data_IF_819650008081
#
_entry.id   IF_819650008081
#
_cell.length_a   1.000
_cell.length_b   1.000
_cell.length_c   1.000
_cell.angle_alpha   90.00
_cell.angle_beta   90.00
_cell.angle_gamma   90.00
#
_symmetry.space_group_name_H-M   'P 1'
#
loop_
_entity.id
_entity.type
_entity.pdbx_description
1 polymer ?
#
# COMPACT_ATOMS: atom_id res chain seq x y z
N UNK A 1 7.53 -77.45 -13.72
CA UNK A 1 7.23 -76.36 -12.94
C UNK A 1 8.34 -75.55 -13.43
N UNK A 2 9.46 -75.66 -14.36
CA UNK A 2 10.08 -74.47 -14.71
C UNK A 2 9.75 -73.74 -15.80
N UNK A 3 8.58 -73.91 -16.44
CA UNK A 3 8.71 -73.53 -17.96
C UNK A 3 7.43 -72.55 -17.86
N UNK A 4 6.40 -72.85 -16.59
CA UNK A 4 5.05 -71.29 -16.62
C UNK A 4 5.87 -70.53 -15.92
N UNK A 5 7.09 -70.63 -15.09
CA UNK A 5 7.13 -69.09 -13.68
C UNK A 5 8.58 -68.30 -15.28
N UNK A 6 9.48 -68.93 -16.07
CA UNK A 6 9.86 -68.27 -17.28
C UNK A 6 8.83 -67.54 -18.49
N UNK A 7 7.62 -68.10 -18.59
CA UNK A 7 6.59 -67.31 -19.45
C UNK A 7 5.95 -66.04 -18.45
N UNK A 8 5.69 -66.46 -17.19
CA UNK A 8 4.96 -65.32 -16.55
C UNK A 8 5.93 -63.96 -16.06
N UNK A 9 7.41 -64.23 -16.01
CA UNK A 9 8.40 -63.21 -15.77
C UNK A 9 8.88 -62.59 -17.45
N UNK A 10 8.39 -63.36 -18.70
CA UNK A 10 9.12 -62.61 -19.71
C UNK A 10 7.32 -61.80 -19.92
N UNK A 11 6.63 -62.09 -19.75
CA UNK A 11 5.56 -61.24 -19.80
C UNK A 11 5.18 -60.15 -19.11
N UNK A 12 5.69 -60.11 -17.31
CA UNK A 12 5.69 -59.09 -16.82
C UNK A 12 6.82 -58.15 -17.19
N UNK A 13 8.29 -58.56 -17.72
CA UNK A 13 8.74 -57.70 -18.04
C UNK A 13 8.73 -57.02 -19.63
N UNK A 14 7.62 -57.47 -20.36
CA UNK A 14 7.30 -57.16 -21.38
C UNK A 14 6.23 -55.71 -21.51
N UNK A 15 5.42 -55.97 -20.23
CA UNK A 15 4.02 -55.14 -20.04
C UNK A 15 5.38 -54.09 -19.44
N UNK A 16 6.43 -54.00 -18.95
CA UNK A 16 6.99 -52.80 -18.08
C UNK A 16 7.59 -52.23 -19.16
N UNK A 17 7.79 -52.53 -20.15
CA UNK A 17 8.51 -51.92 -21.05
C UNK A 17 7.19 -50.86 -22.31
N UNK A 18 6.50 -51.17 -21.89
CA UNK A 18 4.76 -50.43 -22.66
C UNK A 18 4.42 -49.25 -21.98
N UNK A 19 5.97 -48.65 -21.20
CA UNK A 19 5.07 -47.10 -20.85
C UNK A 19 5.81 -46.05 -22.14
N UNK A 20 4.22 -45.88 -22.74
CA UNK A 20 4.06 -44.66 -23.73
C UNK A 20 4.48 -43.70 -23.22
N UNK A 21 5.53 -42.90 -23.72
CA UNK A 21 5.81 -41.84 -23.15
C UNK A 21 4.68 -40.93 -23.44
N UNK A 22 3.64 -40.86 -22.61
CA UNK A 22 3.22 -39.62 -23.02
C UNK A 22 3.79 -38.39 -22.65
N UNK A 23 3.93 -37.64 -23.19
CA UNK A 23 4.69 -36.98 -23.56
C UNK A 23 3.46 -35.32 -23.00
N UNK A 24 3.86 -35.29 -21.42
CA UNK A 24 3.27 -34.47 -20.79
C UNK A 24 3.58 -32.87 -20.88
N UNK A 25 3.96 -32.46 -22.45
CA UNK A 25 3.96 -30.94 -22.48
C UNK A 25 2.71 -30.88 -22.44
N UNK A 26 2.25 -29.87 -21.96
CA UNK A 26 0.99 -29.13 -21.84
C UNK A 26 0.87 -28.57 -23.08
N UNK A 27 -0.38 -28.92 -24.03
CA UNK A 27 -0.74 -28.78 -25.32
C UNK A 27 -1.47 -27.41 -25.35
N UNK A 28 -0.59 -26.43 -26.05
CA UNK A 28 -0.80 -25.18 -26.22
C UNK A 28 -0.47 -24.21 -24.61
N UNK A 29 0.14 -23.74 -24.51
CA UNK A 29 0.97 -22.51 -23.40
C UNK A 29 -0.51 -21.94 -23.78
N UNK A 30 -0.98 -21.41 -23.20
CA UNK A 30 -2.25 -20.19 -23.23
C UNK A 30 -1.86 -19.10 -23.75
N UNK A 31 -1.89 -18.47 -24.54
CA UNK A 31 -1.17 -16.83 -25.04
C UNK A 31 -0.85 -16.24 -23.46
N UNK A 32 0.41 -15.69 -23.35
CA UNK A 32 0.59 -15.19 -22.37
C UNK A 32 -0.86 -14.09 -21.76
N UNK A 33 -1.61 -13.80 -20.81
CA UNK A 33 -2.47 -13.03 -21.22
C UNK A 33 -2.17 -12.01 -20.76
N UNK A 34 -1.82 -10.59 -21.51
CA UNK A 34 -1.20 -9.63 -21.44
C UNK A 34 -2.08 -8.63 -20.46
N UNK A 35 -1.69 -8.56 -19.26
CA UNK A 35 -2.18 -8.18 -18.39
C UNK A 35 -1.42 -6.57 -18.71
N UNK A 36 -2.14 -5.80 -18.92
CA UNK A 36 -1.77 -4.43 -19.13
C UNK A 36 -1.61 -4.18 -17.84
N UNK A 37 -0.31 -3.41 -17.30
CA UNK A 37 -0.74 -2.82 -15.91
C UNK A 37 -1.50 -1.70 -15.97
N UNK A 38 -2.48 -1.95 -15.21
CA UNK A 38 -4.15 -1.19 -14.71
C UNK A 38 -3.13 -0.89 -14.00
N UNK A 39 -3.09 0.71 -14.16
CA UNK A 39 -2.96 1.93 -13.32
C UNK A 39 -4.13 1.73 -11.88
N UNK A 40 -3.66 1.74 -10.29
CA UNK A 40 -4.17 2.14 -10.30
C UNK A 40 -5.80 2.57 -10.06
N UNK A 41 -7.28 2.52 -9.64
CA UNK A 41 -8.71 3.00 -9.96
C UNK A 41 -8.51 4.56 -9.65
N UNK A 42 -7.40 4.33 -8.78
CA UNK A 42 -7.68 6.12 -7.46
C UNK A 42 -6.86 6.90 -8.07
N UNK A 43 -5.83 6.36 -9.41
CA UNK A 43 -4.75 7.18 -9.64
C UNK A 43 -5.15 8.18 -10.58
N UNK A 44 -4.47 8.97 -11.00
CA UNK A 44 -4.43 10.54 -11.92
C UNK A 44 -4.38 9.20 -13.21
N UNK A 45 -5.27 9.92 -14.46
CA UNK A 45 -5.15 9.40 -15.58
C UNK A 45 -5.10 10.52 -16.65
N UNK A 46 -4.61 11.84 -15.64
CA UNK A 46 -4.04 13.25 -16.60
C UNK A 46 -2.57 12.79 -17.36
N UNK A 47 -2.71 13.21 -18.37
CA UNK A 47 -1.02 13.26 -19.09
C UNK A 47 -0.37 14.12 -18.30
N UNK A 48 -0.73 14.96 -17.47
CA UNK A 48 1.20 16.21 -17.16
C UNK A 48 1.34 15.44 -15.67
N UNK A 49 0.36 14.21 -15.46
CA UNK A 49 0.74 13.27 -14.34
C UNK A 49 1.55 11.92 -14.88
N UNK A 50 1.69 12.11 -15.67
CA UNK A 50 2.47 10.57 -16.39
C UNK A 50 3.49 10.12 -16.30
N UNK A 51 4.64 11.08 -15.78
CA UNK A 51 5.93 11.01 -15.93
C UNK A 51 6.14 10.75 -14.05
N UNK A 52 5.81 11.54 -13.39
CA UNK A 52 5.29 11.60 -11.67
C UNK A 52 4.70 10.14 -11.56
N UNK A 53 3.78 9.99 -11.67
CA UNK A 53 2.95 8.57 -11.84
C UNK A 53 4.04 7.35 -12.38
N UNK A 54 4.72 7.37 -13.12
CA UNK A 54 5.42 6.35 -13.36
C UNK A 54 6.98 5.93 -12.08
N UNK A 55 7.36 7.16 -11.37
CA UNK A 55 8.27 7.27 -10.77
C UNK A 55 7.45 6.80 -9.24
N UNK A 56 6.87 7.44 -9.02
CA UNK A 56 5.87 7.02 -7.85
C UNK A 56 5.25 5.22 -7.47
N UNK A 57 4.93 5.27 -9.01
CA UNK A 57 4.78 3.45 -9.29
C UNK A 57 5.97 2.70 -8.67
N UNK A 58 7.33 3.24 -9.13
CA UNK A 58 8.23 2.43 -8.63
C UNK A 58 8.57 2.69 -6.85
N UNK A 59 8.00 3.43 -6.65
CA UNK A 59 8.04 3.67 -5.23
C UNK A 59 6.98 2.71 -4.24
N UNK A 60 6.04 2.30 -5.04
CA UNK A 60 4.77 1.75 -4.53
C UNK A 60 3.55 2.65 -4.32
N UNK A 61 3.39 3.96 -4.83
CA UNK A 61 2.72 4.92 -5.09
C UNK A 61 1.98 5.09 -6.08
N UNK A 62 1.03 6.34 -5.97
CA UNK A 62 0.38 7.24 -7.26
C UNK A 62 -0.19 8.54 -6.94
N UNK A 63 -0.49 9.23 -7.86
CA UNK A 63 -0.89 10.13 -7.44
C UNK A 63 -2.07 10.20 -7.82
N UNK A 64 -3.03 11.07 -7.05
CA UNK A 64 -4.24 10.78 -7.46
C UNK A 64 -4.81 12.09 -8.27
N UNK A 65 -5.73 12.55 -8.78
CA UNK A 65 -6.38 13.50 -9.73
C UNK A 65 -6.19 14.86 -9.08
N UNK A 66 -6.06 14.95 -7.43
CA UNK A 66 -6.37 16.09 -6.72
C UNK A 66 -4.88 16.60 -6.35
N UNK A 67 -3.80 15.42 -6.85
CA UNK A 67 -2.14 15.41 -6.75
C UNK A 67 -1.60 15.16 -5.52
N UNK A 68 -2.99 14.07 -4.57
CA UNK A 68 -2.38 13.73 -3.43
C UNK A 68 -1.85 12.53 -3.71
N UNK A 69 -0.54 12.23 -2.90
CA UNK A 69 0.31 10.87 -2.85
C UNK A 69 -0.48 9.49 -2.14
N UNK A 70 -0.57 8.56 -3.02
CA UNK A 70 -1.41 7.59 -2.64
C UNK A 70 -0.75 6.06 -2.08
N UNK A 71 -0.93 5.21 -1.42
CA UNK A 71 -0.35 3.56 -1.77
C UNK A 71 -1.00 3.08 -3.05
N UNK A 72 -0.44 2.40 -3.76
CA UNK A 72 -0.45 2.09 -5.07
C UNK A 72 -1.55 1.32 -5.14
N UNK A 73 -1.76 0.53 -3.73
CA UNK A 73 -3.19 -0.34 -3.19
C UNK A 73 -3.62 -0.88 -1.83
N UNK A 74 -4.20 -1.12 -1.56
CA UNK A 74 -4.42 -1.81 0.33
C UNK A 74 -3.13 -2.57 0.70
N UNK A 75 -2.66 -3.57 -0.75
CA UNK A 75 -2.01 -4.62 -0.30
C UNK A 75 -0.32 -4.20 0.40
N UNK A 76 0.13 -2.77 -0.47
CA UNK A 76 1.18 -2.31 -0.36
C UNK A 76 1.42 -1.88 1.33
N UNK A 77 0.31 -1.61 2.02
CA UNK A 77 0.14 -1.49 3.45
C UNK A 77 0.18 -2.39 4.50
N UNK A 78 0.07 -3.50 3.92
CA UNK A 78 -0.30 -4.98 4.68
C UNK A 78 -1.43 -5.15 5.53
N UNK A 79 -2.24 -3.86 5.55
CA UNK A 79 -3.13 -3.95 6.21
C UNK A 79 -4.26 -3.75 5.52
N UNK A 80 -5.28 -4.14 5.89
CA UNK A 80 -6.69 -3.77 5.29
C UNK A 80 -6.89 -2.12 5.82
N UNK A 81 -7.42 -0.85 4.98
CA UNK A 81 -7.50 0.31 5.30
C UNK A 81 -9.20 0.77 5.23
N UNK A 82 -9.30 1.53 5.94
CA UNK A 82 -10.57 1.82 6.89
C UNK A 82 -10.50 3.41 7.14
N UNK A 83 -11.48 4.15 5.58
CA UNK A 83 -11.63 5.79 6.14
C UNK A 83 -12.50 5.97 7.29
N UNK A 84 -12.17 6.52 8.56
CA UNK A 84 -12.75 7.16 9.51
C UNK A 84 -13.70 8.35 8.66
N UNK A 85 -15.38 8.49 8.90
CA UNK A 85 -15.70 9.53 7.80
C UNK A 85 -15.54 10.55 9.22
N UNK A 86 -14.58 11.69 8.43
CA UNK A 86 -14.48 12.72 9.82
C UNK A 86 -14.13 14.06 9.33
N UNK A 87 -14.32 14.35 7.64
CA UNK A 87 -14.25 15.64 6.85
C UNK A 87 -15.51 15.40 6.08
N UNK A 88 -16.17 16.77 5.00
CA UNK A 88 -16.61 17.15 4.16
C UNK A 88 -16.38 18.40 3.77
N UNK A 89 -15.94 18.05 2.21
CA UNK A 89 -16.04 17.32 1.42
C UNK A 89 -15.18 16.06 1.77
N UNK A 90 -15.76 15.19 1.31
CA UNK A 90 -14.75 13.16 1.04
C UNK A 90 -13.58 13.70 0.41
N UNK A 91 -12.78 13.08 0.85
CA UNK A 91 -11.35 13.02 -0.11
C UNK A 91 -11.50 12.72 -1.40
N UNK A 92 -10.76 13.19 -2.96
CA UNK A 92 -11.68 12.61 -4.25
C UNK A 92 -11.47 11.24 -4.08
N UNK A 93 -10.12 10.66 -3.89
CA UNK A 93 -10.51 9.18 -3.54
C UNK A 93 -11.60 8.50 -3.27
N UNK A 94 -11.96 9.15 -2.07
CA UNK A 94 -13.28 8.28 -1.89
C UNK A 94 -14.77 8.08 -3.10
N UNK A 95 -15.21 7.01 -3.06
CA UNK A 95 -16.05 6.41 -4.38
C UNK A 95 -15.22 5.87 -5.44
N UNK A 96 -14.24 5.86 -5.51
CA UNK A 96 -13.22 5.23 -6.71
C UNK A 96 -12.02 3.93 -5.78
N UNK A 97 -12.29 4.12 -5.04
CA UNK A 97 -10.92 3.48 -4.23
C UNK A 97 -11.07 2.19 -3.80
N UNK A 98 -11.49 1.33 -4.52
CA UNK A 98 -12.05 -0.51 -4.15
C UNK A 98 -10.51 -0.80 -3.76
N UNK A 99 -9.42 -0.14 -4.21
CA UNK A 99 -7.96 -1.18 -5.21
C UNK A 99 -7.16 -0.30 -3.70
N UNK A 100 -7.35 0.54 -2.54
CA UNK A 100 -7.16 1.13 -2.06
C UNK A 100 -7.68 1.05 0.03
N UNK A 101 -9.12 1.09 -0.71
CA UNK A 101 -9.89 0.92 1.01
C UNK A 101 -10.79 -0.38 1.15
N UNK A 102 -10.80 -0.99 2.00
CA UNK A 102 -11.75 -1.57 2.46
C UNK A 102 -13.06 -1.63 3.10
N UNK A 103 -13.33 -0.27 3.55
CA UNK A 103 -14.25 0.19 4.03
C UNK A 103 -14.23 1.66 4.69
N UNK A 104 -15.65 1.86 5.54
CA UNK A 104 -15.42 2.32 6.51
C UNK A 104 -16.04 2.76 7.67
N UNK A 105 -16.01 3.03 8.64
CA UNK A 105 -15.86 3.87 10.35
C UNK A 105 -16.87 4.94 10.52
N UNK A 106 -18.02 4.50 10.54
CA UNK A 106 -19.04 5.56 10.96
C UNK A 106 -19.39 5.48 12.81
N UNK A 107 -18.55 6.83 13.38
CA UNK A 107 -18.68 7.15 14.80
C UNK A 107 -20.80 7.49 14.97
N UNK A 108 -20.93 6.94 15.84
CA UNK A 108 -22.44 7.08 15.69
C UNK A 108 -22.90 7.30 17.43
N UNK A 109 -24.04 8.06 17.44
CA UNK A 109 -24.62 8.23 18.88
C UNK A 109 -25.98 8.47 18.72
N UNK A 110 -26.93 7.92 19.90
CA UNK A 110 -28.22 8.14 19.80
C UNK A 110 -28.58 9.32 20.76
N UNK A 111 -29.69 10.01 19.66
CA UNK A 111 -30.30 11.30 20.48
C UNK A 111 -31.29 11.32 19.66
N UNK A 112 -32.20 12.46 20.12
CA UNK A 112 -34.04 12.14 19.74
C UNK A 112 -34.37 11.28 19.28
N UNK A 113 -34.50 9.86 19.88
CA UNK A 113 -34.88 8.65 19.53
C UNK A 113 -34.69 8.01 18.17
N UNK A 114 -33.13 8.77 17.54
CA UNK A 114 -32.62 8.36 16.61
C UNK A 114 -31.52 7.98 16.53
N UNK A 115 -30.89 7.08 15.78
CA UNK A 115 -29.31 6.71 15.66
C UNK A 115 -29.00 8.10 14.67
N UNK A 116 -27.76 8.39 15.23
CA UNK A 116 -27.16 9.78 13.93
C UNK A 116 -25.73 8.94 14.02
N UNK A 117 -25.08 9.15 12.55
CA UNK A 117 -23.44 9.45 12.30
C UNK A 117 -23.41 10.30 12.53
N UNK A 118 -22.22 11.20 13.68
CA UNK A 118 -21.69 11.97 14.05
C UNK A 118 -20.45 12.69 12.70
N UNK A 119 -21.26 13.58 12.25
CA UNK A 119 -20.43 13.61 10.83
C UNK A 119 -19.20 14.78 11.58
N UNK A 120 -18.59 15.24 10.52
CA UNK A 120 -17.32 16.01 10.27
C UNK A 120 -17.23 17.00 10.93
N UNK A 121 -18.68 18.16 10.60
CA UNK A 121 -18.45 18.89 11.01
C UNK A 121 -19.51 19.40 12.26
N UNK A 122 -19.65 18.29 12.92
CA UNK A 122 -20.21 17.97 14.34
C UNK A 122 -22.16 18.15 14.23
N UNK A 123 -22.53 18.58 12.70
CA UNK A 123 -23.84 17.75 12.86
C UNK A 123 -24.35 16.38 13.04
N UNK A 124 -25.38 16.25 13.60
CA UNK A 124 -25.94 14.70 13.57
C UNK A 124 -27.32 14.17 12.65
N UNK A 125 -26.92 13.70 11.40
CA UNK A 125 -27.34 13.31 10.63
C UNK A 125 -28.01 11.66 10.71
N UNK A 126 -29.02 11.66 10.33
CA UNK A 126 -29.96 9.88 11.13
C UNK A 126 -29.38 9.18 10.12
N UNK A 127 -29.48 8.14 10.43
CA UNK A 127 -28.35 7.22 9.91
C UNK A 127 -29.33 6.73 8.29
N UNK A 128 -30.73 6.91 8.01
CA UNK A 128 -31.39 6.68 7.22
C UNK A 128 -30.61 7.50 5.91
N UNK A 129 -30.76 9.16 6.32
CA UNK A 129 -29.93 9.92 5.26
C UNK A 129 -28.78 10.21 5.13
N UNK A 130 -28.12 9.41 5.85
CA UNK A 130 -26.66 9.10 5.78
C UNK A 130 -26.59 8.36 4.78
N UNK A 131 -27.14 7.59 4.53
CA UNK A 131 -26.96 6.21 3.48
C UNK A 131 -27.41 6.49 2.25
N UNK A 132 -28.55 7.29 2.55
CA UNK A 132 -29.23 7.79 1.23
C UNK A 132 -28.22 8.63 0.21
N UNK A 133 -27.70 9.44 0.97
CA UNK A 133 -26.30 10.72 0.69
C UNK A 133 -25.05 9.69 0.30
N UNK A 134 -24.64 8.70 0.62
CA UNK A 134 -23.32 8.05 0.45
C UNK A 134 -23.84 6.43 0.07
N UNK A 135 -24.84 6.49 -0.70
CA UNK A 135 -24.85 4.83 -1.04
C UNK A 135 -24.43 4.86 -2.06
N UNK A 136 -24.17 5.83 -3.09
CA UNK A 136 -23.22 6.10 -4.33
C UNK A 136 -21.87 5.85 -3.72
N UNK A 137 -21.64 6.27 -2.75
CA UNK A 137 -19.98 6.26 -2.57
C UNK A 137 -20.03 4.81 -1.68
N UNK A 138 -20.28 3.67 -0.99
CA UNK A 138 -20.29 2.67 -0.87
C UNK A 138 -19.92 1.38 -2.19
N UNK A 139 -19.23 0.87 -2.07
CA UNK A 139 -19.66 -0.76 -3.04
C UNK A 139 -19.50 -1.38 -2.22
N UNK A 140 -20.61 -2.49 -2.71
CA UNK A 140 -20.99 -3.68 -2.02
C UNK A 140 -20.37 -4.87 -1.38
N UNK A 141 -18.95 -4.12 -1.85
CA UNK A 141 -17.80 -5.00 -1.15
C UNK A 141 -17.45 -4.47 0.16
N UNK A 142 -18.08 -3.34 0.45
CA UNK A 142 -16.95 -2.45 1.76
C UNK A 142 -17.68 -2.97 2.74
N UNK A 143 -16.47 -2.96 4.18
CA UNK A 143 -16.95 -3.23 5.20
C UNK A 143 -17.20 -2.35 5.90
N UNK A 144 -18.63 -2.12 6.41
CA UNK A 144 -19.11 -0.99 7.46
C UNK A 144 -19.00 -0.85 8.77
N UNK A 145 -18.02 -0.29 9.41
CA UNK A 145 -17.81 -0.41 11.07
C UNK A 145 -18.42 0.53 11.88
N UNK A 146 -19.49 0.30 12.36
CA UNK A 146 -20.26 1.15 13.47
C UNK A 146 -19.46 1.20 14.96
N UNK A 147 -18.89 2.56 15.33
CA UNK A 147 -18.38 3.01 16.58
C UNK A 147 -19.45 4.12 17.39
N UNK A 148 -20.41 3.36 18.21
CA UNK A 148 -21.65 3.56 19.22
C UNK A 148 -20.49 4.74 20.17
N UNK A 149 -21.17 5.65 21.01
CA UNK A 149 -20.41 6.21 21.57
C UNK A 149 -20.33 5.46 22.87
N UNK A 150 -19.01 5.93 23.63
CA UNK A 150 -19.28 4.28 24.65
C UNK A 150 -19.87 4.56 26.01
N UNK A 151 -21.46 5.28 25.82
CA UNK A 151 -22.32 5.45 27.04
C UNK A 151 -23.82 4.85 26.53
N UNK A 152 -23.55 4.22 25.10
CA UNK A 152 -24.48 3.18 24.69
C UNK A 152 -24.78 1.62 25.61
N UNK A 153 -26.06 1.45 25.75
CA UNK A 153 -26.49 0.94 26.84
C UNK A 153 -26.73 -0.81 25.87
N UNK A 154 -27.09 -1.64 26.23
CA UNK A 154 -27.05 -2.82 25.54
C UNK A 154 -28.57 -2.77 24.61
N UNK A 155 -29.43 -2.14 25.11
CA UNK A 155 -30.70 -2.14 24.93
C UNK A 155 -30.66 -1.02 23.61
N UNK A 156 -30.18 -0.38 23.93
CA UNK A 156 -29.73 1.06 22.55
C UNK A 156 -28.73 0.42 21.32
N UNK A 157 -27.74 -0.45 21.73
CA UNK A 157 -27.27 -1.37 21.00
C UNK A 157 -27.95 -2.74 20.01
N UNK A 158 -28.82 -3.19 20.92
CA UNK A 158 -29.98 -4.00 20.34
C UNK A 158 -30.74 -3.22 18.98
N UNK A 159 -30.91 -1.34 19.44
CA UNK A 159 -31.79 -1.36 18.63
C UNK A 159 -30.99 -0.87 17.26
N UNK A 160 -29.11 -0.28 17.48
CA UNK A 160 -29.01 -0.19 16.56
C UNK A 160 -28.61 -0.89 15.72
N UNK A 161 -28.57 -2.23 16.13
CA UNK A 161 -27.60 -3.56 15.33
C UNK A 161 -29.25 -3.83 14.69
N UNK A 162 -30.45 -3.38 15.06
CA UNK A 162 -31.15 -3.49 14.17
C UNK A 162 -31.56 -2.67 12.92
N UNK A 163 -31.38 -1.20 13.54
CA UNK A 163 -31.30 -0.34 12.24
C UNK A 163 -30.68 -1.08 10.88
N UNK A 164 -29.25 -1.13 11.29
CA UNK A 164 -28.12 -1.51 10.55
C UNK A 164 -28.09 -2.80 9.97
N UNK A 165 -28.80 -3.67 10.44
CA UNK A 165 -30.17 -4.57 9.81
C UNK A 165 -30.78 -4.42 8.53
N UNK A 166 -31.38 -3.34 8.63
CA UNK A 166 -32.34 -2.91 7.43
C UNK A 166 -31.59 -1.99 6.62
N UNK A 167 -30.66 -0.88 7.73
CA UNK A 167 -30.55 0.33 6.19
C UNK A 167 -29.18 -0.51 5.27
N UNK A 168 -28.39 -1.06 5.73
CA UNK A 168 -27.35 -1.26 5.46
C UNK A 168 -27.02 -3.03 4.97
N UNK A 169 -27.99 -3.18 5.00
CA UNK A 169 -28.30 -4.94 4.74
C UNK A 169 -27.23 -5.30 3.51
N UNK A 170 -27.05 -4.88 2.48
CA UNK A 170 -25.99 -5.10 1.48
C UNK A 170 -24.38 -5.07 2.12
N UNK A 171 -24.37 -4.48 2.51
CA UNK A 171 -22.62 -4.48 3.60
C UNK A 171 -22.21 -5.60 4.34
N UNK A 172 -21.03 -5.63 4.34
CA UNK A 172 -20.59 -6.77 6.04
C UNK A 172 -20.39 -5.47 6.96
N UNK A 173 -21.33 -6.44 7.82
CA UNK A 173 -21.45 -4.82 8.79
C UNK A 173 -20.78 -5.13 10.59
N UNK A 174 -19.98 -4.66 11.09
CA UNK A 174 -19.14 -4.69 12.22
C UNK A 174 -19.22 -3.61 13.31
N UNK A 175 -18.99 -4.12 14.90
CA UNK A 175 -19.38 -2.86 15.86
C UNK A 175 -17.91 -2.96 16.52
N UNK A 176 -17.28 -1.60 16.60
CA UNK A 176 -16.58 -0.97 17.77
C UNK A 176 -17.35 -1.19 18.98
N UNK A 177 -17.29 -1.98 19.90
CA UNK A 177 -17.92 -2.16 21.47
C UNK A 177 -17.12 -2.62 22.62
N UNK A 178 -17.30 -2.23 23.58
CA UNK A 178 -17.15 -2.48 24.93
C UNK A 178 -16.97 -4.17 24.71
N UNK A 179 -15.62 -4.49 25.89
CA UNK A 179 -16.04 -6.44 25.78
C UNK A 179 -17.07 -7.13 26.01
N UNK A 180 -18.21 -6.08 27.32
CA UNK A 180 -19.29 -6.97 28.02
C UNK A 180 -20.43 -6.83 26.91
N UNK A 181 -20.15 -5.82 25.95
CA UNK A 181 -21.23 -6.15 24.30
C UNK A 181 -20.96 -7.22 23.50
N UNK A 182 -19.62 -7.63 23.29
CA UNK A 182 -18.82 -8.03 22.26
C UNK A 182 -19.93 -9.35 22.14
N UNK A 183 -20.47 -10.28 23.36
CA UNK A 183 -21.21 -11.41 23.10
C UNK A 183 -22.63 -11.02 22.43
N UNK A 184 -23.12 -9.96 22.83
CA UNK A 184 -24.23 -9.42 22.09
C UNK A 184 -24.12 -9.18 20.48
N UNK A 185 -23.48 -8.87 20.57
CA UNK A 185 -22.70 -8.38 18.27
C UNK A 185 -23.05 -9.68 17.63
N UNK A 186 -21.91 -10.58 18.53
CA UNK A 186 -21.40 -11.89 17.74
C UNK A 186 -22.89 -12.60 17.85
N UNK A 187 -24.28 -12.66 18.88
CA UNK A 187 -25.04 -12.94 18.87
C UNK A 187 -25.95 -12.88 17.96
N UNK A 188 -25.93 -11.74 17.17
CA UNK A 188 -26.84 -10.83 16.43
C UNK A 188 -26.33 -11.07 14.54
N UNK A 189 -25.22 -11.78 14.57
CA UNK A 189 -24.58 -12.15 13.71
C UNK A 189 -23.55 -11.60 12.98
N UNK A 190 -23.14 -10.29 13.75
CA UNK A 190 -21.99 -9.02 13.60
C UNK A 190 -20.68 -9.60 14.24
N UNK A 191 -19.61 -9.00 13.37
CA UNK A 191 -18.39 -8.99 13.98
C UNK A 191 -18.33 -7.94 15.12
N UNK A 192 -17.66 -8.31 16.12
CA UNK A 192 -17.03 -7.47 17.33
C UNK A 192 -15.67 -7.06 17.45
N UNK A 193 -15.34 -6.03 17.50
CA UNK A 193 -14.40 -5.35 17.86
C UNK A 193 -14.15 -4.45 19.05
N UNK A 194 -13.14 -5.11 19.97
CA UNK A 194 -13.36 -4.61 21.00
C UNK A 194 -12.94 -3.55 22.03
N UNK A 195 -12.98 -2.56 22.72
CA UNK A 195 -11.78 -1.47 22.66
C UNK A 195 -10.73 -2.16 23.57
N UNK A 196 -10.70 -3.45 23.92
CA UNK A 196 -9.31 -3.88 25.24
C UNK A 196 -8.81 -5.16 24.50
N UNK A 197 -7.66 -5.52 24.82
CA UNK A 197 -7.53 -6.60 23.90
C UNK A 197 -7.65 -8.45 24.80
N UNK A 198 -7.75 -9.09 23.34
CA UNK A 198 -8.39 -10.44 24.24
C UNK A 198 -7.69 -11.17 23.18
N UNK A 199 -7.05 -12.59 23.72
CA UNK A 199 -6.61 -13.29 23.18
C UNK A 199 -7.51 -14.16 21.93
N UNK A 200 -8.86 -14.21 22.19
CA UNK A 200 -9.54 -14.35 20.80
C UNK A 200 -10.22 -13.45 19.70
N UNK A 201 -10.34 -12.16 19.99
CA UNK A 201 -11.32 -11.20 19.75
C UNK A 201 -10.24 -9.97 18.77
N UNK A 202 -10.89 -9.19 17.69
CA UNK A 202 -10.29 -8.29 17.34
C UNK A 202 -10.57 -6.82 18.51
N UNK A 203 -9.60 -6.10 18.39
CA UNK A 203 -9.21 -5.31 19.00
C UNK A 203 -8.98 -3.88 18.59
N UNK A 204 -9.10 -2.46 18.87
CA UNK A 204 -9.13 -1.78 18.62
C UNK A 204 -7.55 -0.79 19.61
N UNK A 205 -6.67 -0.32 18.99
CA UNK A 205 -5.57 0.22 19.98
C UNK A 205 -4.41 0.97 18.68
N UNK A 206 -4.53 2.34 19.53
CA UNK A 206 -3.73 3.64 19.40
C UNK A 206 -2.08 3.19 19.03
N UNK A 207 -1.53 3.00 18.43
CA UNK A 207 0.03 2.96 17.89
C UNK A 207 0.26 3.66 19.03
N UNK A 208 2.20 3.83 18.58
CA UNK A 208 3.09 5.01 19.73
C UNK A 208 3.02 6.20 18.76
N UNK A 209 2.60 6.62 17.25
CA UNK A 209 2.40 7.29 16.48
C UNK A 209 1.07 7.56 15.88
N UNK A 210 -0.06 7.43 16.81
CA UNK A 210 -1.15 8.36 16.91
C UNK A 210 -2.36 7.26 16.12
N UNK A 211 -1.81 6.77 15.12
CA UNK A 211 -2.37 5.51 14.08
C UNK A 211 -3.64 4.76 14.87
N UNK A 212 -4.73 4.70 14.45
CA UNK A 212 -5.26 3.32 15.15
C UNK A 212 -5.75 2.49 14.54
N UNK A 213 -5.74 1.40 15.05
CA UNK A 213 -5.08 -0.15 14.93
C UNK A 213 -6.46 -1.19 14.62
N UNK A 214 -6.63 -2.32 13.88
CA UNK A 214 -7.46 -3.64 14.46
C UNK A 214 -6.64 -4.48 14.74
N UNK A 215 -6.50 -4.72 15.92
CA UNK A 215 -5.71 -5.96 15.90
C UNK A 215 -6.25 -7.24 16.43
N UNK A 216 -5.33 -8.13 16.38
CA UNK A 216 -5.78 -9.59 16.78
C UNK A 216 -4.16 -10.00 17.81
N UNK A 217 -4.49 -10.73 19.10
CA UNK A 217 -3.56 -11.67 19.67
C UNK A 217 -3.54 -12.87 18.59
N UNK A 218 -2.37 -13.55 18.30
CA UNK A 218 -1.92 -14.62 17.93
C UNK A 218 -1.95 -15.44 19.51
N UNK A 219 -1.96 -17.16 18.86
CA UNK A 219 -1.96 -17.95 19.53
C UNK A 219 -0.58 -17.93 20.75
N UNK A 220 0.27 -17.01 20.51
CA UNK A 220 1.79 -16.48 21.30
C UNK A 220 1.33 -15.60 22.22
N UNK A 221 0.72 -14.76 21.79
CA UNK A 221 0.50 -13.63 22.43
C UNK A 221 1.08 -12.15 21.57
N UNK A 222 1.80 -12.42 20.35
CA UNK A 222 2.31 -11.58 20.09
C UNK A 222 1.00 -10.91 18.87
N UNK A 223 0.73 -9.80 18.70
CA UNK A 223 -0.03 -9.01 17.95
C UNK A 223 0.02 -8.53 16.88
N UNK A 224 -1.14 -8.94 15.81
CA UNK A 224 -0.63 -8.54 14.42
C UNK A 224 -1.90 -7.15 14.23
N UNK A 225 -1.42 -6.51 13.39
CA UNK A 225 -1.92 -5.90 12.74
C UNK A 225 -2.71 -6.04 11.50
N UNK A 226 -4.21 -6.03 11.45
CA UNK A 226 -5.55 -6.77 10.52
C UNK A 226 -5.34 -5.19 9.83
N UNK A 227 -6.05 -4.16 10.21
CA UNK A 227 -6.53 -2.81 9.66
C UNK A 227 -5.59 -1.53 10.40
N UNK A 228 -5.93 -0.54 9.59
CA UNK A 228 -5.51 0.57 10.18
C UNK A 228 -7.03 1.45 9.95
N UNK A 229 -6.87 2.44 10.63
CA UNK A 229 -8.15 3.44 10.93
C UNK A 229 -7.76 4.75 10.76
N UNK A 230 -7.98 5.28 9.59
CA UNK A 230 -7.62 6.98 9.78
C UNK A 230 -8.81 8.03 9.04
N UNK A 231 -8.15 9.50 9.00
CA UNK A 231 -8.97 10.17 8.90
C UNK A 231 -8.91 11.22 8.14
N UNK A 232 -7.72 11.19 7.12
CA UNK A 232 -7.20 12.08 6.00
C UNK A 232 -6.05 11.93 5.74
N UNK A 233 -4.98 11.22 5.91
CA UNK A 233 -3.80 10.88 4.93
C UNK A 233 -3.93 8.74 5.50
N UNK A 234 -3.95 7.95 4.38
CA UNK A 234 -3.96 6.78 4.27
C UNK A 234 -2.49 6.85 4.05
N UNK A 235 -1.37 7.49 3.24
CA UNK A 235 -0.10 7.06 3.08
C UNK A 235 0.68 6.90 4.03
N UNK A 236 0.35 8.82 5.05
CA UNK A 236 1.14 8.88 6.06
C UNK A 236 0.51 7.85 7.07
N UNK A 237 -0.71 7.10 7.26
CA UNK A 237 -1.36 6.18 8.20
C UNK A 237 -0.66 5.20 7.76
N UNK A 238 -0.30 4.28 6.87
CA UNK A 238 0.36 3.26 6.80
C UNK A 238 2.28 2.94 6.61
N UNK A 239 2.98 4.26 6.34
CA UNK A 239 3.88 4.41 6.70
C UNK A 239 4.21 4.45 8.30
N UNK A 240 3.92 4.94 8.85
CA UNK A 240 3.95 4.70 10.48
C UNK A 240 3.26 3.45 11.28
N UNK A 241 3.08 2.72 10.11
CA UNK A 241 2.79 1.24 11.12
C UNK A 241 3.51 0.06 10.04
N UNK A 242 3.97 0.31 9.01
CA UNK A 242 4.97 -0.36 7.38
C UNK A 242 6.23 0.44 7.50
N UNK A 243 7.11 0.96 7.94
CA UNK A 243 8.55 0.90 6.97
C UNK A 243 9.02 0.99 6.08
N UNK A 244 8.28 -0.19 4.94
CA UNK A 244 8.63 -0.92 4.09
C UNK A 244 7.84 -0.62 3.22
N UNK A 245 6.69 0.19 3.40
CA UNK A 245 5.96 0.39 2.02
C UNK A 245 6.04 0.82 1.23
N UNK A 246 6.86 1.88 1.32
CA UNK A 246 7.35 2.65 0.22
C UNK A 246 9.00 2.08 0.08
N UNK A 247 9.43 1.88 -1.58
CA UNK A 247 10.53 1.18 -1.90
C UNK A 247 11.55 1.92 -1.84
N UNK A 248 13.10 1.47 -1.19
CA UNK A 248 14.41 2.23 -1.34
C UNK A 248 14.29 3.59 -2.62
N UNK A 249 15.38 4.63 -3.04
CA UNK A 249 15.16 5.01 -4.28
C UNK A 249 15.83 3.85 -5.04
N UNK A 250 15.68 4.34 -6.14
CA UNK A 250 16.45 3.71 -7.44
C UNK A 250 17.71 4.65 -7.64
N UNK A 251 18.70 3.37 -7.34
CA UNK A 251 19.91 3.96 -7.55
C UNK A 251 20.48 4.58 -8.64
N UNK A 252 20.38 5.77 -8.92
CA UNK A 252 20.72 5.93 -10.45
C UNK A 252 21.67 7.52 -10.30
N UNK A 253 22.83 7.42 -9.90
CA UNK A 253 24.13 8.23 -9.52
C UNK A 253 23.54 9.61 -10.24
N UNK A 254 22.85 10.51 -9.26
CA UNK A 254 22.22 12.01 -9.75
C UNK A 254 23.79 12.57 -10.27
N UNK A 255 23.84 12.72 -11.96
CA UNK A 255 24.90 13.65 -12.37
C UNK A 255 24.27 14.65 -13.02
N UNK A 256 25.19 16.08 -12.04
CA UNK A 256 24.59 17.29 -12.45
C UNK A 256 24.88 17.82 -14.00
N UNK A 257 24.08 18.60 -15.08
CA UNK A 257 23.08 19.75 -14.08
C UNK A 257 21.87 19.25 -14.28
N UNK A 258 21.07 19.02 -12.80
CA UNK A 258 19.63 18.59 -12.59
C UNK A 258 19.42 19.66 -13.03
N UNK A 259 17.88 19.44 -13.69
CA UNK A 259 17.05 20.59 -13.35
C UNK A 259 16.11 19.40 -12.17
N UNK A 260 16.01 19.77 -11.00
CA UNK A 260 15.09 19.26 -10.39
C UNK A 260 13.78 19.07 -10.67
N UNK A 261 12.88 17.96 -11.07
CA UNK A 261 11.55 17.87 -11.52
C UNK A 261 10.94 17.25 -10.03
N UNK A 262 9.63 16.75 -10.03
CA UNK A 262 8.64 16.24 -9.04
C UNK A 262 9.42 14.39 -9.46
N UNK A 263 9.44 14.35 -10.70
CA UNK A 263 10.27 12.41 -11.20
C UNK A 263 11.01 12.34 -10.49
N UNK A 264 12.82 13.35 -10.71
CA UNK A 264 13.50 13.17 -10.02
C UNK A 264 13.63 12.98 -8.42
N UNK A 265 12.70 14.20 -8.00
CA UNK A 265 12.39 14.35 -6.33
C UNK A 265 12.43 12.96 -5.93
N UNK A 266 10.87 12.60 -6.46
CA UNK A 266 10.51 11.35 -5.97
C UNK A 266 11.45 10.13 -5.99
N UNK A 267 11.89 9.80 -7.06
CA UNK A 267 13.06 8.68 -7.04
C UNK A 267 14.56 9.08 -6.12
N UNK A 268 14.50 10.13 -5.77
CA UNK A 268 15.28 10.31 -4.82
C UNK A 268 14.96 10.05 -3.27
N UNK A 269 13.67 10.64 -3.14
CA UNK A 269 13.77 11.06 -1.50
C UNK A 269 13.83 9.90 -1.06
N UNK A 270 13.70 9.34 0.29
CA UNK A 270 14.11 8.06 1.53
C UNK A 270 13.45 7.62 2.14
N UNK A 271 12.35 6.72 2.08
CA UNK A 271 11.35 5.87 2.34
C UNK A 271 10.47 5.89 3.15
N UNK A 272 11.31 7.00 4.11
CA UNK A 272 10.69 7.34 5.21
C UNK A 272 10.48 9.42 5.20
N UNK A 273 10.66 9.43 4.16
CA UNK A 273 10.00 10.68 3.52
C UNK A 273 8.86 11.25 3.31
N UNK A 274 7.81 12.57 3.70
CA UNK A 274 6.77 13.04 3.53
C UNK A 274 6.12 12.85 1.90
N UNK A 275 5.70 12.08 0.94
CA UNK A 275 5.13 11.99 -0.24
C UNK A 275 4.46 13.31 -0.28
N UNK A 276 3.78 13.54 0.50
CA UNK A 276 2.58 14.55 0.49
C UNK A 276 2.71 15.63 0.66
N UNK A 277 3.96 15.84 0.49
CA UNK A 277 4.46 17.37 0.66
C UNK A 277 5.82 17.73 -0.54
N UNK A 278 5.38 16.88 -1.54
CA UNK A 278 6.64 16.95 -2.73
C UNK A 278 7.34 18.22 -2.94
N UNK A 279 5.76 19.77 -2.98
CA UNK A 279 6.64 20.74 -3.14
C UNK A 279 7.42 21.36 -2.02
N UNK A 280 7.07 20.95 -0.82
CA UNK A 280 8.47 21.38 0.78
C UNK A 280 9.92 20.66 0.20
N UNK A 281 9.54 19.45 -0.52
CA UNK A 281 10.52 18.28 -0.38
C UNK A 281 11.22 19.22 -1.40
N UNK A 282 10.91 19.47 -2.75
CA UNK A 282 11.41 20.43 -3.96
C UNK A 282 12.20 21.77 -3.03
N UNK A 283 11.83 22.46 -2.28
CA UNK A 283 12.50 23.66 -2.05
C UNK A 283 13.84 23.17 -0.90
N UNK A 284 13.41 22.10 0.46
CA UNK A 284 14.19 21.51 1.02
C UNK A 284 15.41 20.39 0.27
N UNK A 285 15.34 20.35 -1.29
CA UNK A 285 16.39 19.36 -1.71
C UNK A 285 17.85 20.36 -1.80
N UNK A 286 17.57 21.41 -2.09
CA UNK A 286 18.87 22.48 -2.43
C UNK A 286 19.30 22.55 -1.21
N UNK A 287 18.61 22.59 -0.10
CA UNK A 287 19.76 22.75 1.25
C UNK A 287 20.19 21.20 1.93
N UNK A 288 20.28 20.19 1.10
CA UNK A 288 20.26 18.94 1.15
C UNK A 288 19.90 18.17 2.49
N UNK A 289 18.45 18.46 2.68
CA UNK A 289 18.00 17.72 3.43
C UNK A 289 15.85 17.71 3.03
N UNK A 290 15.66 16.95 3.71
CA UNK A 290 14.20 16.38 3.38
C UNK A 290 13.26 16.09 4.92
N UNK A 291 11.94 16.34 4.32
CA UNK A 291 10.73 16.14 5.29
C UNK A 291 10.47 14.77 5.13
N UNK A 292 10.43 14.22 6.95
CA UNK A 292 9.91 12.99 7.14
C UNK A 292 8.74 12.65 7.30
N UNK A 293 7.73 11.55 7.56
CA UNK A 293 6.53 11.66 8.02
C UNK A 293 5.97 11.73 9.10
N UNK A 294 6.74 12.56 10.60
CA UNK A 294 6.84 12.80 11.31
C UNK A 294 7.07 14.37 11.58
N UNK A 295 7.30 14.78 9.98
CA UNK A 295 7.73 16.46 10.23
C UNK A 295 9.20 16.97 10.46
N UNK A 296 9.77 15.65 10.72
CA UNK A 296 11.16 16.27 11.17
C UNK A 296 12.04 16.68 9.68
N UNK A 297 12.92 17.55 9.56
CA UNK A 297 13.95 17.93 8.83
C UNK A 297 15.33 16.83 8.83
N UNK A 298 15.50 15.76 7.73
CA UNK A 298 16.74 15.22 7.96
C UNK A 298 17.52 15.41 6.57
N UNK A 299 18.90 15.38 7.14
CA UNK A 299 19.97 15.43 6.00
C UNK A 299 19.59 14.26 5.15
N UNK A 300 19.81 14.02 4.03
CA UNK A 300 20.17 13.13 3.06
C UNK A 300 21.56 12.18 3.39
N UNK A 301 21.36 10.87 3.57
CA UNK A 301 22.28 9.87 3.45
C UNK A 301 23.67 10.15 2.05
N UNK A 302 24.38 9.75 2.88
CA UNK A 302 25.90 9.48 1.61
C UNK A 302 25.65 9.50 0.39
N UNK A 303 24.46 8.16 -0.12
CA UNK A 303 24.24 8.09 -1.13
C UNK A 303 23.34 8.25 -2.03
N UNK A 304 22.87 9.65 -1.53
CA UNK A 304 21.62 10.31 -2.14
C UNK A 304 22.10 12.14 -2.08
N UNK A 305 23.05 11.89 -1.39
CA UNK A 305 23.41 12.89 -1.12
C UNK A 305 23.66 13.67 -3.13
N UNK A 306 22.68 15.19 -3.55
CA UNK A 306 23.85 15.44 -4.57
C UNK A 306 25.01 15.65 -4.63
N UNK A 307 25.60 14.92 -5.37
CA UNK A 307 27.23 15.43 -5.68
C UNK A 307 27.28 16.51 -6.41
N UNK A 308 27.30 17.48 -5.08
CA UNK A 308 27.70 19.21 -5.41
C UNK A 308 29.09 19.02 -6.49
N UNK A 309 29.30 18.90 -7.87
CA UNK A 309 30.24 18.78 -8.66
C UNK A 309 31.34 20.02 -7.77
N UNK A 310 32.55 19.48 -7.09
CA UNK A 310 33.62 20.26 -6.47
C UNK A 310 34.51 21.17 -7.60
N UNK A 311 34.05 21.14 -8.91
CA UNK A 311 34.50 21.68 -9.33
C UNK A 311 33.60 23.53 -9.99
N UNK A 312 32.43 23.19 -9.84
CA UNK A 312 31.23 24.30 -10.31
C UNK A 312 32.30 25.70 -9.33
N UNK A 313 32.62 25.79 -8.08
CA UNK A 313 33.52 26.83 -7.62
C UNK A 313 34.25 26.29 -6.55
N UNK A 314 35.74 25.79 -6.88
CA UNK A 314 36.68 25.25 -6.46
C UNK A 314 37.54 26.25 -5.30
N UNK A 315 37.29 25.99 -4.23
CA UNK A 315 38.73 26.94 -3.39
C UNK A 315 40.34 26.74 -4.28
N UNK A 316 40.87 27.73 -4.18
CA UNK A 316 42.35 27.20 -4.87
C UNK A 316 43.37 26.17 -4.54
N UNK A 317 42.56 25.44 -3.43
CA UNK A 317 43.79 24.22 -3.51
C UNK A 317 42.87 23.14 -4.18
N UNK A 318 41.73 23.17 -4.62
CA UNK A 318 41.10 21.96 -5.32
C UNK A 318 41.62 22.48 -6.82
N UNK A 319 41.75 23.48 -7.62
CA UNK A 319 41.29 23.75 -8.67
C UNK A 319 42.65 22.78 -9.75
N UNK A 320 43.71 22.34 -9.10
CA UNK A 320 44.56 21.20 -10.02
C UNK A 320 43.82 20.02 -10.36
N UNK A 321 43.11 19.26 -9.10
CA UNK A 321 42.51 18.34 -9.01
C UNK A 321 41.67 18.38 -10.11
N UNK A 322 40.50 18.99 -10.08
CA UNK A 322 39.71 19.52 -11.30
C UNK A 322 40.15 19.56 -12.51
N UNK A 323 41.22 20.56 -12.88
CA UNK A 323 41.76 20.67 -14.14
C UNK A 323 41.94 19.25 -14.96
N UNK A 324 43.01 18.62 -13.70
CA UNK A 324 42.96 16.87 -14.44
C UNK A 324 42.00 15.94 -14.88
N UNK A 325 40.71 16.33 -14.44
CA UNK A 325 39.37 15.39 -14.37
C UNK A 325 38.65 15.87 -15.99
N UNK A 326 38.84 17.09 -16.39
CA UNK A 326 38.53 17.82 -17.42
C UNK A 326 39.06 16.96 -19.00
N UNK A 327 40.48 16.67 -18.32
CA UNK A 327 41.20 15.79 -19.50
C UNK A 327 40.65 14.25 -19.53
N UNK A 328 40.18 13.89 -18.89
CA UNK A 328 39.68 12.44 -18.40
C UNK A 328 38.16 12.36 -18.85
N UNK A 329 37.44 13.23 -19.19
CA UNK A 329 36.15 13.09 -19.90
C UNK A 329 36.13 12.92 -21.61
N UNK A 330 37.24 13.43 -22.18
CA UNK A 330 37.64 13.34 -23.86
C UNK A 330 37.91 12.34 -23.92
N UNK A 331 38.69 11.18 -22.66
CA UNK A 331 39.20 9.80 -23.48
C UNK A 331 38.06 8.99 -23.10
N UNK A 332 37.29 8.84 -24.36
CA UNK A 332 36.28 7.62 -24.59
C UNK A 332 37.47 6.38 -24.36
N UNK A 333 37.64 5.58 -23.47
CA UNK A 333 37.76 3.99 -22.78
C UNK A 333 36.88 3.21 -23.28
N UNK A 334 36.36 3.15 -25.18
CA UNK A 334 35.20 1.74 -25.04
C UNK A 334 36.22 1.22 -25.07
N UNK A 335 35.35 0.23 -23.92
CA UNK A 335 36.22 -1.02 -23.17
C UNK A 335 35.10 -1.93 -24.11
N UNK A 336 35.55 -2.31 -25.26
CA UNK A 336 34.68 -3.37 -26.19
C UNK A 336 35.73 -4.50 -26.09
N UNK A 337 35.15 -5.46 -25.31
CA UNK A 337 36.04 -6.76 -25.19
C UNK A 337 36.03 -7.60 -26.87
N UNK A 338 36.67 -7.41 -27.59
CA UNK A 338 36.93 -7.87 -28.35
C UNK A 338 37.30 -9.52 -28.54
N UNK A 339 36.46 -10.14 -29.11
CA UNK A 339 36.48 -11.81 -28.61
C UNK A 339 37.83 -12.24 -29.53
N UNK A 340 38.64 -12.46 -30.07
CA UNK A 340 39.61 -13.05 -30.97
C UNK A 340 39.06 -13.92 -30.88
N UNK A 341 38.76 -14.60 -32.44
CA UNK A 341 38.12 -16.06 -33.06
C UNK A 341 39.26 -16.14 -33.77
N UNK A 342 39.84 -17.88 -33.23
CA UNK A 342 40.89 -18.44 -33.48
C UNK A 342 40.83 -18.29 -34.88
N UNK A 343 41.06 -18.27 -36.24
CA UNK A 343 40.93 -18.80 -37.53
C UNK A 343 41.92 -19.93 -37.57
N UNK A 344 41.67 -21.21 -37.76
CA UNK A 344 42.77 -22.38 -38.46
C UNK A 344 42.39 -21.69 -39.49
N UNK A 345 43.60 -21.72 -40.34
CA UNK A 345 43.99 -22.25 -41.23
C UNK A 345 44.75 -23.58 -41.61
N UNK A 346 44.28 -24.69 -42.34
CA UNK A 346 44.89 -25.60 -42.42
C UNK A 346 45.45 -25.60 -44.01
N UNK A 347 46.78 -25.77 -43.85
CA UNK A 347 47.75 -25.76 -45.26
C UNK A 347 47.48 -27.58 -46.11
#
# INVERSE_FOLDING_TARGET
>A
MSLLRNVCIGLLVALMFTGCAVDKRPDSYKPAINISPSIAAHASLLSKDQALQHALERRNLVISRTGEVLPLNQNVCQSALYYQISDRPLPSYIGQHQDLLSGFVLKVIYSDEQWKVVNPERELMPLNDFYEDFSATFSAQDQLIFQPSANTTNAQLKQLMQVVSQVFEQHANSFIVSASQAASVKTAGFQAITTKANSQQRFIRSSSHGVTQIQVNDSFGDSETLAIIFESDPLTACMKTNTNLVNDPVNDELKPPLKIDQQLLVATLPKDADFNQLAEQEALFSEGVYLNIWGDKKPYGDNNKLIADRCIKPESHLLAECSSRIGDGNTKTVNGRAILRRVNNEK
#
